data_IF_347972933446
#
_entry.id   IF_347972933446
#
_cell.length_a   1.000
_cell.length_b   1.000
_cell.length_c   1.000
_cell.angle_alpha   90.00
_cell.angle_beta   90.00
_cell.angle_gamma   90.00
#
_symmetry.space_group_name_H-M   'P 1'
#
loop_
_entity.id
_entity.type
_entity.pdbx_description
1 polymer ?
#
# COMPACT_ATOMS: atom_id res chain seq x y z
N UNK A 1 -45.90 30.64 18.35
CA UNK A 1 -45.29 29.75 17.38
C UNK A 1 -44.01 30.43 17.24
N UNK A 2 -43.18 31.39 17.52
CA UNK A 2 -41.99 31.81 17.53
C UNK A 2 -40.80 31.43 18.33
N UNK A 3 -40.63 30.61 19.26
CA UNK A 3 -39.71 30.22 19.90
C UNK A 3 -39.55 28.64 19.81
N UNK A 4 -40.35 28.51 18.35
CA UNK A 4 -40.13 26.91 17.76
C UNK A 4 -39.31 26.73 16.91
N UNK A 5 -39.63 28.21 15.89
CA UNK A 5 -38.71 28.37 14.86
C UNK A 5 -37.00 28.45 14.94
N UNK A 6 -36.72 29.47 15.93
CA UNK A 6 -35.47 29.78 16.49
C UNK A 6 -34.82 28.29 17.16
N UNK A 7 -35.14 27.03 17.91
CA UNK A 7 -35.05 26.12 18.29
C UNK A 7 -34.21 25.07 17.46
N UNK A 8 -34.87 24.85 15.99
CA UNK A 8 -34.95 24.64 14.43
C UNK A 8 -33.94 24.93 13.80
N UNK A 9 -34.05 26.48 14.07
CA UNK A 9 -32.68 26.80 13.61
C UNK A 9 -31.15 27.09 13.83
N UNK A 10 -30.88 26.69 15.17
CA UNK A 10 -30.25 26.28 16.30
C UNK A 10 -29.47 24.95 16.21
N UNK A 11 -30.30 24.26 16.01
CA UNK A 11 -30.45 22.59 16.21
C UNK A 11 -29.60 22.26 14.43
N UNK A 12 -29.87 23.03 13.46
CA UNK A 12 -29.23 23.00 11.71
C UNK A 12 -27.82 23.76 11.81
N UNK A 13 -28.22 24.94 12.22
CA UNK A 13 -26.29 25.57 12.94
C UNK A 13 -25.06 24.52 13.77
N UNK A 14 -25.56 23.76 14.56
CA UNK A 14 -24.95 22.90 15.18
C UNK A 14 -24.85 21.78 14.14
N UNK A 15 -25.42 21.07 13.42
CA UNK A 15 -25.66 19.98 12.31
C UNK A 15 -24.28 20.08 11.32
N UNK A 16 -24.36 21.78 10.57
CA UNK A 16 -23.67 22.04 9.75
C UNK A 16 -22.11 22.29 10.18
N UNK A 17 -21.74 22.65 11.12
CA UNK A 17 -21.17 22.80 12.10
C UNK A 17 -20.01 21.49 12.50
N UNK A 18 -20.70 20.42 12.64
CA UNK A 18 -20.64 18.87 13.21
C UNK A 18 -19.84 18.60 11.52
N UNK A 19 -20.45 18.90 10.37
CA UNK A 19 -19.99 18.28 8.95
C UNK A 19 -19.17 19.14 8.69
N UNK A 20 -18.78 20.13 9.01
CA UNK A 20 -17.26 21.17 8.41
C UNK A 20 -16.21 20.69 9.30
N UNK A 21 -16.49 20.25 10.84
CA UNK A 21 -15.19 19.71 11.61
C UNK A 21 -15.06 18.36 11.03
N UNK A 22 -15.77 17.76 10.73
CA UNK A 22 -15.70 16.42 10.16
C UNK A 22 -14.76 15.90 8.57
N UNK A 23 -15.02 17.65 7.94
CA UNK A 23 -14.15 17.77 7.10
C UNK A 23 -12.88 18.01 7.14
N UNK A 24 -13.09 18.92 7.69
CA UNK A 24 -11.43 19.49 8.63
C UNK A 24 -10.75 18.64 9.32
N UNK A 25 -11.36 17.35 9.92
CA UNK A 25 -10.34 16.41 10.20
C UNK A 25 -10.28 15.33 8.96
N UNK A 26 -11.33 14.78 8.06
CA UNK A 26 -10.76 14.26 7.10
C UNK A 26 -9.61 14.94 6.47
N UNK A 27 -9.33 16.05 6.28
CA UNK A 27 -8.30 16.66 5.86
C UNK A 27 -6.99 16.68 6.62
N UNK A 28 -6.84 16.36 8.21
CA UNK A 28 -6.03 16.51 9.10
C UNK A 28 -5.60 15.08 9.21
N UNK A 29 -6.38 13.81 8.60
CA UNK A 29 -5.75 12.77 8.89
C UNK A 29 -5.76 12.33 7.15
N UNK A 30 -4.97 12.87 6.32
CA UNK A 30 -4.28 12.63 5.11
C UNK A 30 -2.57 12.36 5.51
N UNK A 31 -2.16 11.63 5.46
CA UNK A 31 -1.00 11.87 5.51
C UNK A 31 0.38 12.14 4.62
N UNK A 32 0.34 13.48 4.87
CA UNK A 32 1.01 14.77 4.25
C UNK A 32 2.55 13.89 3.76
N UNK A 33 2.67 12.94 2.76
CA UNK A 33 3.87 12.96 2.25
C UNK A 33 4.59 14.47 2.13
N UNK A 34 5.48 15.13 2.85
CA UNK A 34 5.72 16.20 2.62
C UNK A 34 5.77 16.76 1.31
N UNK A 35 4.99 17.77 1.43
CA UNK A 35 4.69 17.91 -0.61
C UNK A 35 5.95 19.21 -0.86
N UNK A 36 7.12 18.27 -1.91
CA UNK A 36 8.27 19.05 -2.41
C UNK A 36 7.83 20.52 -2.96
N UNK A 37 6.54 21.18 -2.91
CA UNK A 37 6.21 22.55 -3.05
C UNK A 37 6.48 23.00 -2.04
N UNK A 38 5.90 22.70 -1.08
CA UNK A 38 5.51 23.12 0.69
C UNK A 38 7.32 23.36 0.88
N UNK A 39 8.01 22.40 0.81
CA UNK A 39 9.29 22.22 1.39
C UNK A 39 9.89 23.80 0.94
N UNK A 40 10.04 23.82 -0.83
CA UNK A 40 10.82 24.49 -1.26
C UNK A 40 10.29 25.81 -1.22
N UNK A 41 8.85 26.09 -1.03
CA UNK A 41 8.46 27.30 -0.46
C UNK A 41 9.30 28.01 0.87
N UNK A 42 8.57 27.04 1.83
CA UNK A 42 9.52 27.42 3.21
C UNK A 42 11.03 27.70 2.85
N UNK A 43 11.30 27.09 2.26
CA UNK A 43 12.98 27.39 1.99
C UNK A 43 13.79 28.80 1.35
N UNK A 44 12.79 29.11 0.12
CA UNK A 44 12.44 30.56 -0.31
C UNK A 44 12.42 31.48 0.75
N UNK A 45 11.45 31.30 2.08
CA UNK A 45 10.29 32.35 2.55
C UNK A 45 11.49 32.44 3.88
N UNK A 46 12.25 32.00 4.34
CA UNK A 46 13.42 31.56 5.32
C UNK A 46 12.95 30.64 6.48
N UNK A 47 11.98 29.98 6.36
CA UNK A 47 10.93 29.47 7.48
C UNK A 47 11.71 28.18 7.60
N UNK A 48 11.97 27.65 9.17
CA UNK A 48 12.87 27.05 9.75
C UNK A 48 12.08 25.62 9.35
N UNK A 49 13.13 24.90 8.60
CA UNK A 49 12.32 22.96 8.01
C UNK A 49 12.92 22.35 8.76
N UNK A 50 12.21 21.41 9.42
CA UNK A 50 13.09 20.15 10.36
C UNK A 50 13.59 18.89 9.25
N UNK A 51 14.98 18.88 9.54
CA UNK A 51 15.34 17.36 8.48
C UNK A 51 15.10 16.11 9.60
N UNK A 52 14.64 15.21 9.58
CA UNK A 52 14.94 14.33 10.15
C UNK A 52 15.78 13.07 9.03
N UNK A 53 16.54 12.14 9.78
CA UNK A 53 16.91 11.13 8.97
C UNK A 53 16.40 10.05 8.57
N UNK A 54 16.02 9.51 7.38
CA UNK A 54 14.88 7.96 7.79
C UNK A 54 16.17 7.02 8.37
N UNK A 55 15.17 6.04 9.02
CA UNK A 55 15.82 5.26 9.48
C UNK A 55 16.29 4.24 8.52
N UNK A 56 17.41 3.72 8.13
CA UNK A 56 17.80 3.09 7.08
C UNK A 56 18.74 4.16 6.20
N UNK A 57 18.41 5.51 6.22
CA UNK A 57 19.11 5.49 4.67
C UNK A 57 20.37 5.40 4.85
N UNK A 58 20.64 5.36 3.44
CA UNK A 58 22.45 5.54 2.93
C UNK A 58 22.77 4.21 2.69
N UNK A 59 21.58 2.63 2.88
CA UNK A 59 22.31 1.23 3.34
C UNK A 59 21.37 0.52 1.96
N UNK A 60 22.20 -0.18 1.46
CA UNK A 60 21.60 -0.70 -0.18
C UNK A 60 20.92 -2.38 1.28
N UNK A 61 20.49 -2.05 2.25
CA UNK A 61 19.41 -3.13 2.66
C UNK A 61 18.58 -3.90 1.21
N UNK A 62 18.55 -5.23 1.70
CA UNK A 62 17.67 -5.64 0.61
C UNK A 62 16.82 -5.76 1.54
N UNK A 63 15.80 -4.89 1.67
CA UNK A 63 14.61 -4.49 2.76
C UNK A 63 13.71 -6.05 2.75
N UNK A 64 13.90 -7.11 3.39
CA UNK A 64 12.72 -8.01 3.64
C UNK A 64 11.95 -7.08 4.63
N UNK A 65 11.05 -5.82 3.75
CA UNK A 65 9.95 -5.75 4.75
C UNK A 65 8.88 -6.85 5.48
N UNK A 66 8.72 -7.23 6.11
CA UNK A 66 7.64 -8.12 6.72
C UNK A 66 6.90 -7.61 5.87
N UNK A 67 5.40 -8.41 5.56
CA UNK A 67 4.65 -7.79 4.99
C UNK A 67 3.59 -7.38 5.81
N UNK A 68 3.74 -7.66 7.31
CA UNK A 68 3.03 -7.25 8.61
C UNK A 68 4.11 -6.37 9.21
N UNK A 69 4.09 -5.06 10.56
CA UNK A 69 4.84 -4.59 10.86
C UNK A 69 5.06 -5.32 11.86
N UNK A 70 6.15 -6.24 12.56
CA UNK A 70 6.72 -7.14 13.64
C UNK A 70 6.22 -6.46 14.54
N UNK A 71 6.08 -5.01 15.42
CA UNK A 71 5.37 -4.78 16.21
C UNK A 71 3.71 -5.22 16.91
N UNK A 72 2.89 -5.58 15.01
CA UNK A 72 1.99 -5.77 15.58
C UNK A 72 1.59 -7.42 15.37
N UNK A 73 2.62 -8.09 15.23
CA UNK A 73 2.84 -9.51 15.48
C UNK A 73 2.76 -10.08 16.39
N UNK A 74 3.96 -9.27 17.20
CA UNK A 74 4.54 -9.56 18.93
C UNK A 74 3.41 -9.56 20.14
N UNK A 75 2.26 -8.24 19.41
CA UNK A 75 1.20 -8.21 20.28
C UNK A 75 0.04 -9.24 19.70
N UNK A 76 0.17 -9.75 19.09
CA UNK A 76 -1.13 -11.05 18.51
C UNK A 76 -1.03 -12.41 18.52
N UNK A 77 -1.68 -12.80 19.62
CA UNK A 77 -0.45 -14.54 20.32
C UNK A 77 -1.69 -15.03 19.27
N UNK A 78 -2.38 -14.75 18.39
CA UNK A 78 -3.94 -15.55 17.78
C UNK A 78 -3.01 -15.27 16.47
N UNK A 79 -3.01 -17.04 15.76
CA UNK A 79 -2.68 -17.28 14.60
C UNK A 79 -3.75 -15.99 13.04
N UNK A 80 -3.24 -14.98 13.31
CA UNK A 80 -4.09 -14.21 11.81
C UNK A 80 -3.59 -14.97 10.87
N UNK A 81 -4.70 -15.25 9.92
CA UNK A 81 -5.10 -15.93 8.64
C UNK A 81 -4.75 -14.85 7.75
N UNK A 82 -3.43 -14.83 7.30
CA UNK A 82 -2.93 -14.03 6.36
C UNK A 82 -4.17 -14.31 5.01
N UNK A 83 -4.54 -13.19 4.60
CA UNK A 83 -4.94 -13.57 2.92
C UNK A 83 -3.61 -13.81 2.13
N UNK A 84 -4.01 -15.32 1.47
CA UNK A 84 -3.22 -15.91 0.43
C UNK A 84 -3.19 -15.08 -0.48
N UNK A 85 -2.67 -15.24 -1.55
CA UNK A 85 -2.23 -14.60 -3.00
C UNK A 85 -4.02 -15.34 -3.85
N UNK A 86 -4.62 -14.39 -4.17
CA UNK A 86 -5.89 -14.89 -5.23
C UNK A 86 -5.71 -15.85 -5.77
N UNK A 87 -7.23 -16.64 -6.78
CA UNK A 87 -7.03 -17.82 -7.47
C UNK A 87 -6.52 -17.37 -9.24
N UNK A 88 -7.08 -15.46 -9.52
CA UNK A 88 -7.03 -14.92 -10.58
C UNK A 88 -5.11 -14.79 -10.75
N UNK A 89 -4.44 -14.21 -9.88
CA UNK A 89 -2.88 -14.01 -9.65
C UNK A 89 -2.40 -15.16 -9.83
N UNK A 90 -2.30 -16.23 -9.25
CA UNK A 90 -1.70 -17.29 -9.59
C UNK A 90 -2.44 -18.07 -11.13
N UNK A 91 -3.49 -17.65 -11.66
CA UNK A 91 -3.50 -18.32 -13.20
C UNK A 91 -3.04 -17.03 -14.05
N UNK A 92 -3.06 -16.09 -13.76
CA UNK A 92 -2.21 -14.70 -14.57
C UNK A 92 -0.91 -15.21 -14.34
N UNK A 93 0.18 -15.53 -13.74
CA UNK A 93 1.74 -15.92 -13.38
C UNK A 93 1.38 -17.21 -14.23
N UNK A 94 0.76 -18.31 -14.23
CA UNK A 94 1.10 -19.13 -15.21
C UNK A 94 0.89 -19.04 -16.31
N UNK A 95 -0.01 -18.11 -17.06
CA UNK A 95 -0.65 -17.81 -18.26
C UNK A 95 0.89 -17.26 -18.85
N UNK A 96 0.94 -16.32 -18.32
CA UNK A 96 2.48 -15.33 -18.46
C UNK A 96 3.86 -16.05 -18.84
N UNK A 97 3.78 -17.10 -17.97
CA UNK A 97 5.01 -18.11 -18.55
C UNK A 97 4.91 -18.93 -19.45
N UNK A 98 3.86 -19.12 -19.68
CA UNK A 98 3.64 -20.47 -20.78
C UNK A 98 3.72 -19.40 -22.12
N UNK A 99 2.93 -18.32 -22.15
CA UNK A 99 3.02 -17.16 -23.26
C UNK A 99 4.53 -16.40 -23.55
N UNK A 100 5.22 -16.56 -22.70
CA UNK A 100 7.17 -16.16 -23.07
C UNK A 100 7.90 -17.51 -22.76
N UNK A 101 7.08 -18.55 -22.91
CA UNK A 101 8.02 -20.18 -22.99
C UNK A 101 9.25 -20.15 -21.83
N UNK A 102 8.91 -19.33 -20.50
CA UNK A 102 10.03 -19.62 -19.50
C UNK A 102 10.03 -20.60 -18.91
N UNK A 103 11.14 -21.38 -18.54
CA UNK A 103 10.85 -22.46 -17.40
C UNK A 103 10.90 -21.21 -15.77
N UNK A 104 10.58 -22.21 -14.97
CA UNK A 104 10.32 -21.50 -13.55
C UNK A 104 11.60 -21.00 -12.84
N UNK A 105 12.35 -22.01 -13.38
CA UNK A 105 13.95 -21.72 -12.85
C UNK A 105 14.32 -20.52 -13.51
N UNK A 106 14.47 -20.32 -15.06
CA UNK A 106 14.99 -19.23 -15.78
C UNK A 106 13.92 -17.86 -15.43
N UNK A 107 13.10 -17.52 -14.85
CA UNK A 107 12.04 -16.28 -14.34
C UNK A 107 12.60 -16.06 -13.03
N UNK A 108 12.97 -17.46 -11.94
CA UNK A 108 13.02 -17.46 -10.94
C UNK A 108 15.06 -16.71 -10.85
N UNK A 109 15.98 -17.01 -12.02
CA UNK A 109 17.16 -16.24 -12.57
C UNK A 109 16.50 -14.85 -13.12
N UNK A 110 15.98 -14.45 -13.51
CA UNK A 110 15.48 -13.02 -13.51
C UNK A 110 15.11 -12.03 -12.41
N UNK A 111 14.40 -12.70 -11.49
CA UNK A 111 13.92 -11.97 -10.61
C UNK A 111 14.87 -12.17 -9.40
N UNK A 112 16.19 -12.90 -9.27
CA UNK A 112 16.91 -13.39 -8.43
C UNK A 112 16.62 -13.46 -7.24
N UNK A 113 15.77 -14.71 -7.49
CA UNK A 113 15.30 -15.28 -6.57
C UNK A 113 15.13 -17.00 -6.35
N UNK A 114 15.09 -17.80 -5.40
CA UNK A 114 14.73 -19.26 -5.85
C UNK A 114 13.80 -20.03 -6.29
N UNK A 115 13.59 -20.95 -7.44
CA UNK A 115 12.48 -21.42 -8.19
C UNK A 115 11.62 -21.98 -6.88
N UNK A 116 11.70 -22.29 -6.27
CA UNK A 116 10.93 -22.83 -4.97
C UNK A 116 9.46 -21.42 -4.73
N UNK A 117 10.26 -20.40 -4.24
CA UNK A 117 9.61 -19.32 -4.28
C UNK A 117 8.62 -18.68 -5.36
N UNK A 118 8.80 -18.91 -6.55
CA UNK A 118 8.18 -19.14 -7.67
C UNK A 118 6.78 -19.73 -7.69
N UNK A 119 7.48 -21.22 -7.25
CA UNK A 119 6.57 -22.29 -7.27
C UNK A 119 5.28 -22.18 -5.97
N UNK A 120 5.73 -21.92 -5.59
CA UNK A 120 4.77 -21.21 -3.89
C UNK A 120 3.80 -20.08 -4.42
N UNK A 121 3.92 -19.06 -5.11
CA UNK A 121 3.25 -17.92 -6.10
C UNK A 121 2.34 -18.55 -7.05
N UNK A 122 2.89 -19.61 -7.85
CA UNK A 122 1.86 -20.54 -8.92
C UNK A 122 0.99 -21.17 -8.07
N UNK A 123 1.13 -22.30 -6.96
CA UNK A 123 0.33 -22.59 -6.12
C UNK A 123 -0.59 -21.96 -5.33
N UNK A 124 -0.83 -20.86 -4.65
CA UNK A 124 -1.28 -19.65 -4.27
C UNK A 124 -0.77 -19.80 -2.85
N UNK A 125 0.38 -20.52 -2.06
CA UNK A 125 -0.12 -20.99 -0.63
C UNK A 125 0.93 -19.82 0.00
N UNK A 126 1.68 -18.76 -0.66
CA UNK A 126 2.66 -18.10 0.00
C UNK A 126 1.76 -16.24 0.31
N UNK A 127 2.04 -15.94 1.36
CA UNK A 127 1.23 -14.96 1.55
C UNK A 127 1.81 -13.80 0.49
N UNK A 128 1.47 -13.18 0.33
CA UNK A 128 1.72 -11.96 -1.12
C UNK A 128 2.67 -10.84 -0.58
N UNK A 129 3.52 -10.94 -1.06
CA UNK A 129 4.72 -10.00 -0.69
C UNK A 129 4.73 -8.85 -2.00
N UNK A 130 4.44 -8.05 -1.70
CA UNK A 130 5.08 -6.58 -2.41
C UNK A 130 6.14 -6.49 -2.98
N UNK A 131 7.23 -7.18 -2.81
CA UNK A 131 8.51 -6.62 -3.82
C UNK A 131 8.67 -7.91 -4.64
N UNK A 132 8.45 -9.01 -4.67
CA UNK A 132 8.31 -9.89 -5.58
C UNK A 132 6.91 -9.91 -6.75
N UNK A 133 6.17 -9.77 -6.24
CA UNK A 133 4.94 -9.09 -7.37
C UNK A 133 5.47 -8.04 -8.34
N UNK A 134 5.56 -7.40 -7.81
CA UNK A 134 6.39 -6.16 -8.57
C UNK A 134 7.89 -6.71 -9.60
N UNK A 135 8.45 -7.39 -9.40
CA UNK A 135 9.47 -7.91 -10.18
C UNK A 135 8.66 -8.93 -11.00
N UNK A 136 8.00 -9.75 -10.66
CA UNK A 136 7.21 -10.76 -11.74
C UNK A 136 6.83 -9.72 -12.52
N UNK A 137 5.94 -8.51 -12.36
CA UNK A 137 5.22 -7.77 -13.40
C UNK A 137 6.26 -7.28 -14.35
N UNK A 138 7.55 -7.12 -13.86
CA UNK A 138 8.45 -5.98 -14.70
C UNK A 138 8.81 -7.13 -15.71
N UNK A 139 8.76 -8.44 -15.44
CA UNK A 139 9.50 -9.61 -16.59
C UNK A 139 8.49 -10.03 -17.38
N UNK A 140 7.19 -10.60 -16.77
CA UNK A 140 5.84 -11.24 -17.21
C UNK A 140 5.48 -10.11 -18.11
N UNK A 141 5.23 -8.74 -17.94
CA UNK A 141 4.66 -7.34 -18.49
C UNK A 141 3.64 -7.63 -18.19
N UNK A 142 2.77 -8.07 -17.67
CA UNK A 142 1.22 -8.48 -16.84
C UNK A 142 0.88 -7.86 -15.77
N UNK A 143 -0.12 -6.84 -15.26
CA UNK A 143 -0.36 -6.74 -14.34
C UNK A 143 -0.81 -7.07 -12.86
N UNK A 144 -0.45 -7.85 -12.15
CA UNK A 144 -0.82 -8.76 -11.30
C UNK A 144 -1.57 -7.72 -10.00
N UNK A 145 -1.60 -6.95 -9.80
CA UNK A 145 -2.01 -5.89 -8.97
C UNK A 145 -3.22 -4.90 -9.40
N UNK A 146 -4.18 -4.63 -8.64
CA UNK A 146 -5.47 -4.04 -8.95
C UNK A 146 -6.62 -4.72 -9.49
N UNK A 147 -7.65 -4.28 -9.42
CA UNK A 147 -8.62 -4.75 -10.02
C UNK A 147 -8.50 -4.80 -11.67
N UNK A 148 -8.40 -6.44 -11.52
CA UNK A 148 -8.06 -7.28 -13.18
C UNK A 148 -9.22 -6.80 -13.94
N UNK A 149 -9.23 -5.46 -14.72
CA UNK A 149 -9.87 -5.57 -15.58
C UNK A 149 -9.79 -6.25 -16.58
N UNK A 150 -10.26 -7.34 -17.13
CA UNK A 150 -9.84 -8.21 -18.42
C UNK A 150 -10.51 -6.86 -19.27
N UNK A 151 -10.08 -6.62 -20.29
CA UNK A 151 -10.04 -6.03 -21.39
C UNK A 151 -10.28 -7.09 -22.61
#
# INVERSE_FOLDING_TARGET
SSASLLRLDCEEKSFRRKEESDKVLYSKFQIHKCDPKVVNQALRSGVEVQTVKKTDAGLNKKVVAPVVNARKLDEAAEPSTFDRVSTEVKHAIQKARLAKKLSQAELAKKINKKAFVVQEYESGKVVPNQNVLAKLEKVLGVKLRGKIVNK
#
